data_IF_832313538031
#
_entry.id   IF_832313538031
#
_cell.length_a   1.000
_cell.length_b   1.000
_cell.length_c   1.000
_cell.angle_alpha   90.00
_cell.angle_beta   90.00
_cell.angle_gamma   90.00
#
_symmetry.space_group_name_H-M   'P 1'
#
loop_
_entity.id
_entity.type
_entity.pdbx_description
1 polymer ?
#
# COMPACT_ATOMS: atom_id res chain seq x y z
N UNK A 1 30.49 29.20 7.31
CA UNK A 1 28.98 28.49 7.08
C UNK A 1 29.72 27.72 6.34
N UNK A 2 29.00 26.31 6.73
CA UNK A 2 29.48 24.96 6.12
C UNK A 2 28.07 24.61 5.24
N UNK A 3 28.39 24.13 3.72
CA UNK A 3 27.72 24.43 2.16
C UNK A 3 26.18 23.69 3.14
N UNK A 4 26.24 23.24 3.84
CA UNK A 4 24.94 22.43 4.17
C UNK A 4 23.49 23.61 4.78
N UNK A 5 24.10 24.93 5.01
CA UNK A 5 23.18 26.10 5.81
C UNK A 5 22.13 26.51 4.69
N UNK A 6 21.78 26.49 3.71
CA UNK A 6 21.26 26.12 3.18
C UNK A 6 19.44 25.09 2.79
N UNK A 7 18.33 26.04 3.57
CA UNK A 7 16.88 24.99 3.48
C UNK A 7 17.41 24.13 2.18
N UNK A 8 17.34 23.17 2.24
CA UNK A 8 17.42 22.15 0.96
C UNK A 8 15.35 21.93 0.49
N UNK A 9 15.57 22.50 -1.10
CA UNK A 9 14.11 22.81 -1.66
C UNK A 9 13.28 21.12 -1.40
N UNK A 10 12.37 21.48 -0.94
CA UNK A 10 11.42 20.44 -0.23
C UNK A 10 10.29 19.59 -1.55
N UNK A 11 10.27 18.59 -2.46
CA UNK A 11 8.93 17.93 -2.99
C UNK A 11 8.08 17.83 -2.56
N UNK A 12 6.65 18.10 -2.32
CA UNK A 12 5.79 17.92 -1.25
C UNK A 12 4.89 16.60 -2.80
N UNK A 13 4.05 15.28 -2.14
CA UNK A 13 3.98 14.39 -2.51
C UNK A 13 2.53 14.58 -1.76
N UNK A 14 1.07 13.86 -2.56
CA UNK A 14 0.09 13.38 -1.70
C UNK A 14 -0.42 11.84 -2.27
N UNK A 15 -0.18 11.09 -1.13
CA UNK A 15 -0.71 9.37 -1.01
C UNK A 15 -1.68 9.22 -0.33
N UNK A 16 -2.87 8.29 -0.65
CA UNK A 16 -3.45 8.23 -0.93
C UNK A 16 -4.32 6.84 -0.93
N UNK A 17 -5.19 6.31 0.06
CA UNK A 17 -5.64 4.91 0.06
C UNK A 17 -7.47 5.46 0.64
N UNK A 18 -7.72 4.04 -0.66
CA UNK A 18 -9.97 4.25 -0.28
C UNK A 18 -9.97 2.67 -0.65
N UNK A 19 -10.54 2.10 0.17
CA UNK A 19 -10.94 0.76 -0.15
C UNK A 19 -12.75 1.32 -0.41
N UNK A 20 -13.03 0.79 -2.13
CA UNK A 20 -14.29 1.22 -2.62
C UNK A 20 -15.47 0.50 -2.60
N UNK A 21 -15.19 -0.38 -1.49
CA UNK A 21 -16.61 -1.39 -1.48
C UNK A 21 -16.50 -1.57 -2.71
N UNK A 22 -16.37 -3.09 -3.21
CA UNK A 22 -16.55 -4.01 -4.21
C UNK A 22 -16.76 -3.25 -5.68
N UNK A 23 -15.60 -2.81 -6.23
CA UNK A 23 -15.76 -2.47 -7.47
C UNK A 23 -16.01 -3.14 -8.55
N UNK A 24 -16.95 -3.23 -8.95
CA UNK A 24 -17.62 -4.34 -10.26
C UNK A 24 -17.59 -3.32 -11.20
N UNK A 25 -17.92 -4.10 -12.56
CA UNK A 25 -18.83 -3.56 -13.49
C UNK A 25 -20.42 -4.42 -13.58
N UNK A 26 -21.06 -3.12 -13.97
CA UNK A 26 -22.52 -3.60 -13.91
C UNK A 26 -22.60 -5.19 -14.81
N UNK A 27 -23.28 -5.82 -13.70
CA UNK A 27 -23.89 -7.49 -14.11
C UNK A 27 -22.95 -8.27 -13.43
N UNK A 28 -21.79 -7.85 -12.79
CA UNK A 28 -20.54 -8.75 -12.62
C UNK A 28 -21.17 -9.52 -11.51
N UNK A 29 -21.10 -10.31 -11.33
CA UNK A 29 -21.63 -11.07 -10.15
C UNK A 29 -20.27 -11.19 -8.94
N UNK A 30 -19.89 -10.89 -7.93
CA UNK A 30 -18.88 -10.59 -6.65
C UNK A 30 -19.42 -11.67 -5.63
N UNK A 31 -20.19 -11.50 -5.25
CA UNK A 31 -20.70 -12.46 -4.11
C UNK A 31 -22.01 -13.16 -4.74
N UNK A 32 -22.27 -14.40 -4.01
CA UNK A 32 -23.57 -15.19 -4.07
C UNK A 32 -24.57 -14.55 -3.70
N UNK A 33 -24.49 -13.96 -2.35
CA UNK A 33 -25.08 -13.55 -1.85
C UNK A 33 -25.62 -11.71 -2.02
N UNK A 34 -24.91 -11.21 -2.84
CA UNK A 34 -25.34 -10.19 -3.19
C UNK A 34 -26.05 -9.77 -4.96
N UNK A 35 -26.73 -9.20 -5.59
CA UNK A 35 -26.93 -9.00 -6.75
C UNK A 35 -26.02 -8.13 -7.24
N UNK A 36 -25.48 -8.38 -8.31
CA UNK A 36 -24.74 -7.53 -9.07
C UNK A 36 -25.31 -6.17 -9.41
N UNK A 37 -24.42 -4.97 -9.68
CA UNK A 37 -24.75 -3.60 -9.80
C UNK A 37 -25.64 -3.61 -11.24
N UNK A 38 -26.27 -2.97 -11.12
CA UNK A 38 -27.34 -2.43 -12.82
C UNK A 38 -26.04 -1.48 -13.02
N UNK A 39 -26.85 -0.98 -14.30
CA UNK A 39 -26.11 -0.07 -14.80
C UNK A 39 -26.10 1.49 -13.73
N UNK A 40 -27.21 1.64 -13.68
CA UNK A 40 -27.46 3.00 -12.94
C UNK A 40 -26.96 3.05 -11.43
N UNK A 41 -26.66 1.52 -10.76
CA UNK A 41 -25.80 1.72 -9.48
C UNK A 41 -24.65 1.94 -9.40
N UNK A 42 -23.96 1.24 -11.00
CA UNK A 42 -22.35 1.34 -11.72
C UNK A 42 -22.58 2.90 -11.42
N UNK A 43 -23.22 3.30 -12.48
CA UNK A 43 -22.92 4.97 -12.76
C UNK A 43 -22.74 5.59 -11.65
N UNK A 44 -23.53 5.35 -10.60
CA UNK A 44 -24.08 6.57 -9.74
C UNK A 44 -22.48 6.26 -8.55
N UNK A 45 -22.00 4.97 -8.59
CA UNK A 45 -20.92 4.23 -7.96
C UNK A 45 -20.02 5.22 -8.40
N UNK A 46 -19.12 5.21 -9.55
CA UNK A 46 -18.38 5.74 -10.49
C UNK A 46 -18.32 6.84 -10.55
N UNK A 47 -19.31 7.74 -10.56
CA UNK A 47 -19.57 8.97 -10.07
C UNK A 47 -19.02 9.64 -8.84
N UNK A 48 -19.61 8.75 -7.60
CA UNK A 48 -19.31 9.45 -6.71
C UNK A 48 -17.94 8.80 -6.17
N UNK A 49 -17.15 7.93 -6.58
CA UNK A 49 -16.31 7.81 -6.51
C UNK A 49 -14.89 8.81 -7.10
N UNK A 50 -15.16 9.52 -8.37
CA UNK A 50 -15.08 10.09 -9.10
C UNK A 50 -14.81 11.21 -8.83
N UNK A 51 -15.60 12.04 -7.73
CA UNK A 51 -16.10 13.08 -7.37
C UNK A 51 -14.89 12.90 -5.79
N UNK A 52 -14.73 11.58 -5.21
CA UNK A 52 -13.67 11.36 -3.88
C UNK A 52 -12.35 11.41 -4.48
N UNK A 53 -12.10 10.81 -5.49
CA UNK A 53 -10.88 11.32 -5.98
C UNK A 53 -10.58 12.59 -6.51
N UNK A 54 -10.88 13.18 -7.08
CA UNK A 54 -11.25 14.66 -7.06
C UNK A 54 -10.91 15.58 -6.08
N UNK A 55 -11.20 15.06 -4.73
CA UNK A 55 -11.30 16.05 -3.89
C UNK A 55 -10.24 15.50 -2.99
N UNK A 56 -9.85 14.27 -2.87
CA UNK A 56 -8.17 13.68 -2.52
C UNK A 56 -7.25 14.32 -3.73
N UNK A 57 -7.23 14.48 -4.61
CA UNK A 57 -6.36 15.18 -5.23
C UNK A 57 -5.05 14.27 -5.22
N UNK A 58 -4.89 12.83 -5.14
CA UNK A 58 -3.59 12.68 -4.73
C UNK A 58 -2.82 12.50 -6.10
N UNK A 59 -1.07 12.22 -5.62
CA UNK A 59 -0.21 12.16 -6.61
C UNK A 59 -0.18 10.49 -6.54
N UNK A 60 -0.73 9.82 -5.65
CA UNK A 60 -0.44 8.30 -6.04
C UNK A 60 -1.56 8.00 -5.19
N UNK A 61 -2.53 7.29 -5.53
CA UNK A 61 -3.94 6.96 -5.66
C UNK A 61 -3.77 5.08 -5.22
N UNK A 62 -4.13 4.66 -4.28
CA UNK A 62 -3.64 3.29 -3.63
C UNK A 62 -5.43 2.82 -3.55
N UNK A 63 -5.81 1.56 -3.75
CA UNK A 63 -7.71 1.48 -3.67
C UNK A 63 -7.46 -0.17 -3.56
N UNK A 64 -8.12 -0.32 -2.89
CA UNK A 64 -8.84 -2.10 -2.30
C UNK A 64 -10.18 -2.22 -2.84
N UNK A 65 -10.48 -3.54 -2.75
CA UNK A 65 -11.96 -4.16 -3.08
C UNK A 65 -12.13 -3.64 -4.85
N UNK A 66 -11.42 -4.17 -5.62
CA UNK A 66 -11.53 -3.85 -7.26
C UNK A 66 -11.53 -5.26 -7.89
N UNK A 67 -12.57 -5.36 -8.61
CA UNK A 67 -13.07 -6.74 -9.23
C UNK A 67 -12.49 -6.45 -10.10
N UNK A 68 -12.93 -4.99 -11.03
CA UNK A 68 -13.08 -4.63 -12.35
C UNK A 68 -11.74 -3.70 -12.59
N UNK A 69 -10.78 -3.81 -13.45
CA UNK A 69 -9.62 -2.56 -13.92
C UNK A 69 -10.38 -1.79 -14.80
N UNK A 70 -11.77 -1.66 -15.20
CA UNK A 70 -12.24 -1.38 -16.26
C UNK A 70 -13.03 0.20 -15.15
N UNK A 71 -13.89 -0.85 -14.24
CA UNK A 71 -14.72 -0.23 -13.17
C UNK A 71 -13.66 0.75 -12.31
N UNK A 72 -12.49 0.53 -12.36
CA UNK A 72 -11.21 1.65 -11.49
C UNK A 72 -11.08 2.79 -12.44
N UNK A 73 -10.49 2.14 -13.82
CA UNK A 73 -10.42 3.49 -15.23
C UNK A 73 -11.90 4.00 -15.21
N UNK A 74 -13.00 3.52 -15.09
CA UNK A 74 -14.13 4.58 -15.11
C UNK A 74 -14.05 5.54 -13.74
N UNK A 75 -14.03 5.04 -12.95
CA UNK A 75 -14.23 6.11 -11.34
C UNK A 75 -13.03 7.42 -11.84
N UNK A 76 -11.89 6.85 -12.19
CA UNK A 76 -10.61 7.62 -12.20
C UNK A 76 -11.10 8.56 -13.92
N UNK A 77 -11.83 8.12 -14.87
CA UNK A 77 -12.17 9.09 -15.99
C UNK A 77 -13.49 10.21 -15.48
N UNK A 78 -14.38 9.72 -14.61
CA UNK A 78 -15.20 10.54 -14.22
C UNK A 78 -14.40 11.47 -12.59
N UNK A 79 -13.09 11.27 -12.80
CA UNK A 79 -12.93 11.79 -11.47
C UNK A 79 -12.23 13.44 -11.87
N UNK A 80 -11.73 13.24 -13.77
CA UNK A 80 -11.26 14.61 -14.70
C UNK A 80 -10.08 14.48 -14.37
N UNK A 81 -9.16 14.21 -12.84
CA UNK A 81 -7.74 13.59 -13.21
C UNK A 81 -7.02 13.08 -14.06
N UNK A 82 -5.63 13.48 -14.24
CA UNK A 82 -4.72 12.71 -15.39
C UNK A 82 -3.94 12.08 -14.61
N UNK A 83 -3.52 10.60 -14.63
CA UNK A 83 -2.99 10.06 -13.82
C UNK A 83 -2.04 9.17 -15.15
N UNK A 84 -0.86 9.40 -15.36
CA UNK A 84 0.08 8.74 -16.17
C UNK A 84 0.06 6.96 -16.26
N UNK A 85 -0.33 6.42 -15.33
CA UNK A 85 -0.68 5.05 -15.02
C UNK A 85 -1.21 4.65 -13.75
N UNK A 86 -2.01 3.56 -14.39
CA UNK A 86 -3.64 3.08 -13.56
C UNK A 86 -3.25 1.32 -13.96
N UNK A 87 -3.15 0.44 -12.78
CA UNK A 87 -3.32 -0.72 -12.66
C UNK A 87 -3.79 -1.43 -11.62
N UNK A 88 -4.71 -2.27 -11.87
CA UNK A 88 -4.99 -3.07 -10.92
C UNK A 88 -5.28 -4.77 -11.22
N UNK A 89 -3.57 -5.46 -11.30
CA UNK A 89 -3.20 -6.64 -11.19
C UNK A 89 -3.94 -8.32 -11.07
N UNK A 90 -3.97 -8.28 -11.54
CA UNK A 90 -5.00 -9.98 -11.48
C UNK A 90 -6.97 -9.50 -11.55
N UNK A 91 -7.64 -7.95 -11.57
CA UNK A 91 -8.30 -7.85 -11.95
C UNK A 91 -8.74 -7.69 -13.39
N UNK A 92 -8.97 -8.47 -14.27
CA UNK A 92 -8.82 -9.01 -15.84
C UNK A 92 -10.39 -8.46 -15.80
N UNK A 93 -10.72 -7.96 -16.85
CA UNK A 93 -11.65 -7.71 -17.86
C UNK A 93 -12.37 -9.34 -18.62
N UNK A 94 -13.03 -9.72 -17.46
CA UNK A 94 -13.40 -11.38 -17.73
C UNK A 94 -14.39 -11.02 -18.05
N UNK A 95 -15.16 -11.04 -19.13
CA UNK A 95 -17.11 -10.80 -19.19
C UNK A 95 -17.29 -12.23 -19.27
N UNK A 96 -16.59 -13.05 -19.40
CA UNK A 96 -16.94 -14.37 -19.60
C UNK A 96 -17.46 -15.23 -17.63
N UNK A 97 -16.94 -14.40 -16.78
CA UNK A 97 -17.64 -14.81 -15.97
C UNK A 97 -19.11 -14.59 -15.12
N UNK A 98 -19.52 -16.06 -15.41
CA UNK A 98 -21.02 -16.14 -15.09
C UNK A 98 -21.17 -16.65 -13.43
N UNK A 99 -19.95 -16.71 -12.93
CA UNK A 99 -20.65 -16.72 -11.14
C UNK A 99 -19.24 -16.00 -10.57
N UNK A 100 -19.60 -15.99 -8.93
CA UNK A 100 -18.75 -15.39 -8.07
C UNK A 100 -17.52 -16.04 -7.88
N UNK A 101 -16.70 -15.81 -8.97
CA UNK A 101 -15.68 -15.91 -8.85
C UNK A 101 -13.76 -15.19 -8.41
N UNK A 102 -12.93 -15.64 -7.29
CA UNK A 102 -11.77 -15.09 -7.74
C UNK A 102 -12.53 -13.99 -6.49
N UNK A 103 -11.26 -13.37 -5.43
CA UNK A 103 -10.96 -12.12 -4.69
C UNK A 103 -10.93 -10.95 -5.59
N UNK A 104 -11.01 -9.64 -4.63
CA UNK A 104 -10.84 -8.34 -4.91
C UNK A 104 -9.77 -8.38 -4.93
N UNK A 105 -9.31 -6.92 -5.44
CA UNK A 105 -7.62 -6.69 -5.65
C UNK A 105 -7.55 -5.65 -5.42
N UNK A 106 -6.44 -5.36 -5.26
CA UNK A 106 -5.65 -3.91 -4.81
C UNK A 106 -5.27 -3.07 -6.22
N UNK A 107 -5.21 -1.75 -6.07
CA UNK A 107 -4.95 -1.11 -7.50
C UNK A 107 -4.03 0.19 -7.11
N UNK A 108 -3.73 0.87 -8.12
CA UNK A 108 -3.14 1.66 -8.22
C UNK A 108 -3.01 3.17 -9.60
N UNK A 109 -3.13 4.27 -8.82
CA UNK A 109 -3.06 5.36 -10.38
C UNK A 109 -2.15 6.16 -9.32
N UNK A 110 -1.13 6.78 -10.36
CA UNK A 110 -0.22 7.54 -10.44
C UNK A 110 0.17 8.13 -11.34
N UNK A 111 0.72 9.67 -11.07
CA UNK A 111 0.96 10.59 -11.91
C UNK A 111 2.75 10.57 -11.52
N UNK A 112 3.61 10.05 -11.03
CA UNK A 112 4.73 9.42 -11.18
C UNK A 112 4.83 8.59 -12.53
N UNK A 113 6.33 8.18 -13.03
CA UNK A 113 6.89 7.14 -13.32
C UNK A 113 7.26 6.36 -12.70
N UNK A 114 6.16 4.88 -13.21
CA UNK A 114 6.26 3.80 -12.51
C UNK A 114 8.10 2.98 -13.27
N UNK A 115 9.24 2.79 -12.43
CA UNK A 115 9.98 1.68 -12.87
C UNK A 115 10.02 0.34 -12.21
N UNK A 116 9.27 0.15 -11.55
CA UNK A 116 8.57 -1.32 -11.37
C UNK A 116 7.45 -1.43 -10.98
N UNK A 117 6.46 -2.41 -11.28
CA UNK A 117 4.95 -3.00 -10.59
C UNK A 117 5.39 -4.18 -10.15
N UNK A 118 4.63 -4.64 -9.20
CA UNK A 118 5.18 -6.19 -8.60
C UNK A 118 4.10 -6.72 -7.72
N UNK A 119 3.39 -7.95 -8.10
CA UNK A 119 2.00 -8.19 -7.06
C UNK A 119 2.68 -9.22 -6.34
N UNK A 120 2.49 -9.47 -5.27
CA UNK A 120 3.03 -10.70 -4.08
C UNK A 120 1.84 -12.20 -4.00
N UNK A 121 1.97 -12.73 -4.59
CA UNK A 121 0.53 -13.77 -3.88
C UNK A 121 1.03 -14.87 -3.01
N UNK A 122 2.41 -15.34 -2.75
CA UNK A 122 2.37 -15.91 -2.19
C UNK A 122 3.43 -15.63 -0.85
N UNK A 123 3.68 -16.42 -0.11
CA UNK A 123 4.41 -16.22 1.87
C UNK A 123 5.66 -16.12 1.14
N UNK A 124 6.55 -15.78 2.00
CA UNK A 124 8.41 -16.02 1.85
C UNK A 124 8.25 -17.42 2.22
N UNK A 125 9.06 -18.52 1.55
CA UNK A 125 9.53 -19.50 1.64
C UNK A 125 9.83 -19.90 3.63
N UNK A 126 9.09 -21.27 3.90
CA UNK A 126 9.45 -20.79 5.08
C UNK A 126 8.47 -20.42 6.21
N UNK A 127 7.30 -19.40 5.77
CA UNK A 127 6.24 -18.82 6.56
C UNK A 127 4.89 -18.79 6.42
N UNK A 128 5.39 -20.49 6.29
CA UNK A 128 3.21 -20.81 6.06
C UNK A 128 3.00 -20.94 7.53
N UNK A 129 1.22 -21.01 7.98
CA UNK A 129 0.97 -21.20 8.89
C UNK A 129 0.25 -21.82 8.74
N UNK A 130 -0.27 -22.70 9.91
CA UNK A 130 -1.53 -23.78 9.90
C UNK A 130 -2.81 -22.89 10.45
N UNK A 131 -3.56 -23.31 9.80
CA UNK A 131 -5.04 -22.78 10.27
C UNK A 131 -6.25 -24.07 10.71
N UNK A 132 -6.85 -23.95 11.96
CA UNK A 132 -7.26 -24.86 12.28
C UNK A 132 -8.19 -25.06 11.27
N UNK A 133 -8.26 -26.66 10.06
CA UNK A 133 -9.37 -27.31 9.49
C UNK A 133 -9.32 -26.91 8.12
N UNK A 134 -8.43 -25.63 7.80
CA UNK A 134 -8.07 -25.13 6.50
C UNK A 134 -6.88 -25.58 6.00
N UNK A 135 -5.56 -25.94 6.97
CA UNK A 135 -4.28 -26.74 6.13
C UNK A 135 -3.74 -25.52 6.40
N UNK A 136 -2.57 -25.76 5.46
CA UNK A 136 -1.24 -24.75 5.51
C UNK A 136 -2.17 -23.28 4.49
N UNK A 137 -2.03 -22.26 5.20
CA UNK A 137 -2.27 -21.07 4.86
C UNK A 137 -0.73 -20.08 4.10
N UNK A 138 -0.82 -20.38 2.77
CA UNK A 138 0.85 -19.83 2.13
C UNK A 138 0.80 -18.70 1.17
N UNK A 139 -0.18 -17.94 1.61
CA UNK A 139 -0.49 -16.83 0.49
C UNK A 139 -1.73 -15.89 0.73
N UNK A 140 -1.16 -14.39 0.26
CA UNK A 140 -2.53 -13.33 0.40
C UNK A 140 -3.90 -14.17 -0.47
N UNK A 141 -4.79 -13.80 0.57
CA UNK A 141 -6.36 -14.14 0.20
C UNK A 141 -6.33 -12.62 -1.18
N UNK A 142 -5.40 -11.40 -0.98
CA UNK A 142 -5.59 -10.35 -2.07
C UNK A 142 -4.24 -9.96 -2.09
N UNK A 143 -3.47 -10.57 -2.96
CA UNK A 143 -1.96 -10.02 -3.64
C UNK A 143 -1.60 -8.89 -3.08
N UNK A 144 -0.86 -8.22 -2.14
CA UNK A 144 -0.16 -6.61 -2.26
C UNK A 144 0.73 -6.61 -3.26
N UNK A 145 1.08 -5.24 -3.81
CA UNK A 145 1.26 -4.98 -4.86
C UNK A 145 2.04 -3.67 -4.44
N UNK A 146 3.09 -3.61 -5.46
CA UNK A 146 4.20 -2.88 -4.44
C UNK A 146 4.39 -1.93 -6.27
N UNK A 147 4.79 -0.93 -6.13
CA UNK A 147 5.33 0.32 -7.05
C UNK A 147 6.20 0.72 -6.80
N UNK A 148 7.50 0.57 -7.40
CA UNK A 148 8.95 1.40 -7.44
C UNK A 148 8.61 2.74 -8.12
N UNK A 149 8.30 3.94 -7.86
CA UNK A 149 8.09 5.17 -8.53
C UNK A 149 9.06 6.02 -8.23
N UNK A 150 9.30 6.98 -9.51
CA UNK A 150 10.46 7.72 -9.77
C UNK A 150 9.90 9.53 -9.85
N UNK A 151 10.55 9.93 -8.81
CA UNK A 151 9.85 11.42 -8.31
C UNK A 151 10.66 12.42 -8.89
N UNK A 152 9.93 13.40 -9.32
CA UNK A 152 10.00 14.51 -10.78
C UNK A 152 11.86 14.41 -10.31
N UNK A 153 12.44 14.45 -9.08
CA UNK A 153 13.80 15.22 -8.91
C UNK A 153 14.71 13.72 -8.93
N UNK A 154 14.58 12.73 -9.69
CA UNK A 154 14.99 11.45 -9.93
C UNK A 154 15.33 10.32 -8.53
N UNK A 155 14.63 10.80 -7.64
CA UNK A 155 15.06 10.09 -6.13
C UNK A 155 13.68 8.99 -6.84
N UNK A 156 14.01 8.03 -6.37
CA UNK A 156 13.05 6.48 -6.16
C UNK A 156 12.03 6.71 -4.73
N UNK A 157 10.74 5.97 -5.12
CA UNK A 157 10.09 5.80 -3.60
C UNK A 157 9.21 4.46 -4.07
N UNK A 158 8.88 3.80 -3.11
CA UNK A 158 8.69 2.42 -2.56
C UNK A 158 7.36 2.32 -2.57
N UNK A 159 6.08 2.29 -2.84
CA UNK A 159 4.97 2.42 -2.79
C UNK A 159 4.72 0.72 -2.41
N UNK A 160 3.96 0.39 -1.33
CA UNK A 160 2.96 -0.75 -1.19
C UNK A 160 1.63 -0.72 -0.87
N UNK A 161 0.58 -1.59 -1.62
CA UNK A 161 -0.81 -0.97 -0.87
C UNK A 161 -1.16 -2.69 -1.04
N UNK A 162 -1.84 -2.61 0.20
CA UNK A 162 -2.16 -4.23 0.94
C UNK A 162 -3.70 -4.33 1.57
N UNK A 163 -4.37 -5.13 1.20
CA UNK A 163 -5.50 -5.21 1.78
C UNK A 163 -5.84 -6.66 2.43
N UNK A 164 -5.69 -6.63 3.84
CA UNK A 164 -5.39 -8.22 4.80
C UNK A 164 -7.13 -8.72 5.10
N UNK A 165 -6.46 -9.89 5.64
CA UNK A 165 -7.89 -10.82 5.95
C UNK A 165 -8.85 -9.77 6.64
N UNK A 166 -9.79 -9.79 6.10
CA UNK A 166 -11.36 -9.20 7.90
C UNK A 166 -11.53 -9.91 8.79
N UNK A 167 -11.75 -8.96 9.70
CA UNK A 167 -12.76 -9.87 10.95
C UNK A 167 -13.78 -10.76 10.41
N UNK A 168 -13.99 -11.49 9.28
CA UNK A 168 -15.16 -11.86 9.44
C UNK A 168 -14.63 -13.45 9.82
N UNK A 169 -15.56 -14.21 10.41
CA UNK A 169 -15.47 -15.24 11.22
C UNK A 169 -15.17 -16.21 9.42
N UNK A 170 -13.91 -17.25 9.42
CA UNK A 170 -14.04 -17.74 8.60
C UNK A 170 -14.53 -19.47 8.33
N UNK A 171 -15.81 -19.63 8.21
CA UNK A 171 -16.54 -21.28 8.31
C UNK A 171 -15.74 -21.71 7.05
N UNK A 172 -16.00 -22.99 7.35
CA UNK A 172 -15.51 -24.49 6.34
C UNK A 172 -16.44 -24.58 5.43
N UNK A 173 -16.41 -24.89 4.31
CA UNK A 173 -17.18 -24.78 3.35
C UNK A 173 -16.34 -26.23 2.55
N UNK A 174 -17.45 -27.17 1.79
CA UNK A 174 -17.06 -28.18 1.10
C UNK A 174 -16.59 -27.07 -0.35
N UNK A 175 -15.97 -28.63 -1.33
CA UNK A 175 -15.42 -27.85 -2.68
C UNK A 175 -15.95 -27.06 -3.61
N UNK A 176 -17.83 -27.28 -2.91
CA UNK A 176 -18.56 -26.81 -4.17
C UNK A 176 -19.05 -25.62 -3.04
N UNK A 177 -18.24 -25.18 -2.16
CA UNK A 177 -18.33 -23.84 -1.47
C UNK A 177 -19.67 -23.66 -0.59
N UNK A 178 -20.35 -24.68 0.05
CA UNK A 178 -21.11 -25.23 0.55
C UNK A 178 -21.01 -24.95 1.97
N UNK A 179 -21.63 -24.28 3.30
CA UNK A 179 -20.69 -24.09 4.34
C UNK A 179 -21.27 -25.80 4.81
N UNK A 180 -20.30 -26.22 6.14
CA UNK A 180 -20.16 -27.35 6.31
C UNK A 180 -19.84 -27.30 8.20
N UNK A 181 -20.40 -26.37 8.14
CA UNK A 181 -20.12 -25.80 9.68
C UNK A 181 -21.34 -25.39 9.96
N UNK A 182 -22.22 -25.44 11.31
CA UNK A 182 -22.85 -24.93 12.07
C UNK A 182 -22.95 -23.29 12.68
N UNK A 183 -23.04 -22.29 11.31
CA UNK A 183 -22.97 -20.95 12.00
C UNK A 183 -23.93 -20.35 13.31
N UNK A 184 -24.90 -20.50 13.39
CA UNK A 184 -25.64 -21.09 14.96
C UNK A 184 -24.54 -21.40 16.15
N UNK A 185 -24.05 -22.47 16.07
CA UNK A 185 -23.11 -22.79 17.12
C UNK A 185 -22.25 -21.74 17.31
N UNK A 186 -22.20 -21.19 18.86
CA UNK A 186 -21.00 -20.38 19.69
C UNK A 186 -19.89 -21.04 19.58
N UNK A 187 -19.77 -21.89 19.68
CA UNK A 187 -17.99 -22.83 19.53
C UNK A 187 -17.56 -22.59 18.15
N UNK A 188 -18.29 -22.88 17.05
CA UNK A 188 -17.80 -22.98 15.57
C UNK A 188 -17.48 -21.53 15.19
N UNK A 189 -18.17 -20.31 15.73
CA UNK A 189 -18.00 -18.54 15.52
C UNK A 189 -17.35 -18.38 15.87
N UNK A 190 -16.77 -19.12 17.09
CA UNK A 190 -15.60 -18.92 18.34
C UNK A 190 -14.17 -19.22 17.57
N UNK A 191 -14.36 -20.59 16.88
CA UNK A 191 -13.39 -21.08 15.69
C UNK A 191 -13.28 -20.35 14.50
N UNK A 192 -14.62 -19.89 13.92
CA UNK A 192 -14.13 -19.12 12.82
C UNK A 192 -13.52 -18.07 12.78
N UNK A 193 -13.83 -17.18 13.95
CA UNK A 193 -12.72 -16.35 14.39
C UNK A 193 -11.80 -16.29 14.85
N UNK A 194 -11.19 -17.33 15.06
CA UNK A 194 -9.68 -17.37 15.25
C UNK A 194 -8.96 -17.55 13.68
N UNK A 195 -9.89 -17.98 13.34
CA UNK A 195 -8.98 -18.60 11.83
C UNK A 195 -8.78 -17.61 10.83
N UNK A 196 -9.77 -16.14 11.00
CA UNK A 196 -9.36 -15.08 10.50
C UNK A 196 -8.56 -14.19 11.18
N UNK A 197 -8.43 -14.78 12.72
CA UNK A 197 -7.32 -13.68 13.06
C UNK A 197 -6.18 -14.92 13.09
N UNK A 198 -6.28 -15.69 12.71
CA UNK A 198 -4.69 -16.23 12.32
C UNK A 198 -4.29 -16.01 11.05
N UNK A 199 -5.42 -15.63 9.99
CA UNK A 199 -5.02 -16.01 8.72
C UNK A 199 -4.29 -14.19 8.44
N UNK A 200 -5.29 -13.38 8.95
CA UNK A 200 -4.32 -12.01 9.21
C UNK A 200 -3.21 -11.80 9.76
N UNK A 201 -2.89 -12.17 10.70
CA UNK A 201 -1.93 -12.59 11.58
C UNK A 201 -0.38 -13.26 10.53
N UNK A 202 -0.86 -14.16 9.86
CA UNK A 202 0.52 -14.95 8.75
C UNK A 202 0.20 -13.51 7.65
N UNK A 203 -0.93 -13.25 7.38
CA UNK A 203 -0.49 -12.23 5.78
C UNK A 203 0.35 -10.88 6.52
N UNK A 204 0.04 -10.61 7.59
CA UNK A 204 0.80 -9.24 8.87
C UNK A 204 2.43 -9.79 8.71
N UNK A 205 2.51 -10.86 9.37
CA UNK A 205 4.13 -11.22 8.84
C UNK A 205 4.25 -11.53 7.52
N UNK A 206 3.65 -12.01 6.85
CA UNK A 206 4.40 -12.08 5.21
C UNK A 206 4.58 -11.00 4.36
N UNK A 207 3.81 -9.78 5.21
CA UNK A 207 3.80 -8.19 4.41
C UNK A 207 4.94 -7.36 5.57
N UNK A 208 5.22 -7.82 6.50
CA UNK A 208 6.71 -7.17 7.51
C UNK A 208 7.97 -7.95 6.71
N UNK A 209 7.95 -9.59 6.07
CA UNK A 209 9.18 -9.69 5.47
C UNK A 209 8.95 -8.98 4.01
N UNK A 210 8.19 -8.65 3.48
CA UNK A 210 7.98 -7.72 1.86
C UNK A 210 8.92 -5.93 2.58
N UNK A 211 8.54 -5.62 3.79
CA UNK A 211 8.52 -4.64 4.42
C UNK A 211 10.30 -4.47 4.39
N UNK A 212 10.70 -5.82 4.92
CA UNK A 212 12.07 -6.18 5.53
C UNK A 212 12.97 -5.61 4.07
N UNK A 213 12.73 -6.58 3.02
CA UNK A 213 12.97 -7.13 1.91
C UNK A 213 13.36 -5.49 0.74
N UNK A 214 12.47 -4.84 1.45
CA UNK A 214 12.52 -3.18 0.42
C UNK A 214 13.22 -2.45 1.03
N UNK A 215 13.77 -2.70 2.37
CA UNK A 215 14.06 -1.56 3.19
C UNK A 215 15.53 -1.87 3.41
N UNK A 216 16.02 -3.10 3.51
CA UNK A 216 17.18 -3.74 3.90
C UNK A 216 18.36 -2.83 3.17
N UNK A 217 19.34 -2.46 3.78
CA UNK A 217 20.36 -2.49 3.10
C UNK A 217 20.12 -0.89 2.11
N UNK A 218 19.35 -0.36 1.91
CA UNK A 218 18.53 0.84 1.26
C UNK A 218 18.20 2.02 1.62
N UNK A 219 18.50 3.00 1.43
CA UNK A 219 17.81 4.50 1.34
C UNK A 219 16.92 4.91 0.62
N UNK A 220 16.00 3.84 0.00
CA UNK A 220 14.56 4.22 -1.36
C UNK A 220 13.36 4.24 -0.22
N UNK A 221 12.70 5.83 0.18
CA UNK A 221 12.05 5.48 1.45
C UNK A 221 10.71 4.35 1.05
N UNK A 222 9.72 4.12 2.05
CA UNK A 222 8.71 3.54 1.74
C UNK A 222 7.28 3.78 2.31
N UNK A 223 6.42 4.21 1.44
CA UNK A 223 5.37 4.48 1.79
C UNK A 223 4.49 3.00 2.05
N UNK A 224 3.80 2.64 2.86
CA UNK A 224 2.62 1.46 3.06
C UNK A 224 1.15 1.70 3.23
N UNK A 225 0.35 1.57 2.47
CA UNK A 225 -0.60 1.80 3.00
C UNK A 225 -1.87 1.04 2.87
N UNK A 226 -3.00 1.00 3.22
CA UNK A 226 -4.51 0.47 2.99
C UNK A 226 -5.35 0.06 3.49
N UNK A 227 -6.17 -1.10 3.27
CA UNK A 227 -7.18 -1.52 4.81
C UNK A 227 -6.49 -2.62 4.76
N UNK A 228 -6.17 -2.30 6.17
CA UNK A 228 -5.11 -3.58 7.09
C UNK A 228 -6.25 -4.13 7.92
N UNK A 229 -7.33 -4.18 8.05
CA UNK A 229 -8.68 -4.37 8.99
C UNK A 229 -8.20 -4.69 9.90
N UNK A 230 -7.55 -3.84 10.71
CA UNK A 230 -7.13 -3.50 12.27
C UNK A 230 -7.16 -2.15 12.27
N UNK A 231 -6.53 -2.46 13.64
CA UNK A 231 -6.46 -0.83 14.48
C UNK A 231 -5.14 -0.80 14.50
N UNK A 232 -4.18 0.52 14.22
CA UNK A 232 -3.11 0.99 14.55
C UNK A 232 -2.28 0.37 15.67
N UNK A 233 -3.16 0.01 16.72
CA UNK A 233 -2.67 -0.29 18.24
C UNK A 233 -2.55 -1.78 18.31
N UNK A 234 -3.36 -2.73 17.27
CA UNK A 234 -3.29 -3.74 17.38
C UNK A 234 -1.83 -4.71 17.12
N UNK A 235 -1.93 -6.08 17.61
CA UNK A 235 -1.08 -7.13 17.52
C UNK A 235 -0.24 -6.85 16.23
N UNK A 236 -1.78 -7.11 15.00
CA UNK A 236 -1.17 -7.24 13.71
C UNK A 236 -0.57 -6.21 12.99
N UNK A 237 -0.77 -5.05 13.35
CA UNK A 237 -0.29 -3.62 12.78
C UNK A 237 1.06 -3.41 13.56
N UNK A 238 1.06 -3.95 14.76
CA UNK A 238 2.68 -3.54 15.48
C UNK A 238 3.45 -4.30 14.70
N UNK A 239 3.30 -5.86 14.73
CA UNK A 239 3.57 -6.73 14.05
C UNK A 239 4.38 -6.32 12.65
N UNK A 240 3.84 -5.48 11.52
CA UNK A 240 3.88 -4.58 10.56
C UNK A 240 4.91 -3.41 10.55
N UNK A 241 4.78 -2.77 11.63
CA UNK A 241 5.05 -1.71 11.87
C UNK A 241 6.77 -1.77 12.85
N UNK A 242 6.84 -3.11 13.42
CA UNK A 242 7.62 -3.83 14.31
C UNK A 242 8.77 -2.06 15.57
N UNK A 243 7.82 -1.51 15.69
CA UNK A 243 8.63 -0.52 16.59
C UNK A 243 8.83 -0.35 17.79
N UNK A 244 8.31 -1.55 18.36
CA UNK A 244 8.87 -2.00 19.71
C UNK A 244 10.04 -2.45 19.56
N UNK A 245 10.65 -3.39 18.24
CA UNK A 245 12.05 -3.77 18.30
C UNK A 245 13.09 -2.49 18.42
N UNK A 246 12.64 -1.77 18.32
CA UNK A 246 13.93 -0.58 18.42
C UNK A 246 14.26 -0.34 20.18
N UNK A 247 13.41 -0.55 21.20
CA UNK A 247 13.06 -0.63 22.17
C UNK A 247 14.57 -1.32 22.67
N UNK A 248 15.02 -2.30 22.16
CA UNK A 248 15.72 -3.38 22.28
C UNK A 248 17.45 -3.14 21.17
N UNK A 249 17.08 -2.78 19.98
CA UNK A 249 17.50 -2.84 18.77
C UNK A 249 17.66 -1.28 17.71
N UNK A 250 18.58 -0.47 18.11
CA UNK A 250 17.87 0.75 17.67
C UNK A 250 18.48 0.59 16.07
N UNK A 251 18.97 -0.43 15.36
CA UNK A 251 19.24 -1.10 14.32
C UNK A 251 18.07 -1.33 13.62
N UNK A 252 16.92 -2.05 14.32
CA UNK A 252 15.79 -2.18 13.55
C UNK A 252 14.34 -1.06 13.27
N UNK A 253 15.25 0.22 13.83
CA UNK A 253 14.89 1.73 13.08
C UNK A 253 14.75 1.38 11.17
N UNK A 254 15.94 0.66 10.93
CA UNK A 254 16.29 0.77 9.68
C UNK A 254 14.82 0.16 8.75
N UNK A 255 14.10 -0.55 9.06
CA UNK A 255 13.47 -1.45 8.61
C UNK A 255 12.31 -1.30 9.17
N UNK A 256 11.66 -0.69 9.97
CA UNK A 256 10.59 -0.41 10.86
C UNK A 256 9.97 0.93 10.14
N UNK A 257 8.37 0.81 10.18
CA UNK A 257 7.84 1.43 9.80
C UNK A 257 6.69 2.55 11.12
N UNK A 258 6.49 3.56 11.02
CA UNK A 258 5.33 4.44 11.41
C UNK A 258 4.41 4.64 10.68
N UNK A 259 3.35 5.34 11.73
CA UNK A 259 2.17 5.52 11.10
C UNK A 259 2.12 6.99 11.18
N UNK A 260 1.84 7.35 10.11
CA UNK A 260 2.10 8.58 9.39
C UNK A 260 1.04 9.76 9.95
N UNK A 261 0.08 8.86 10.40
CA UNK A 261 -1.17 9.96 11.12
C UNK A 261 -0.17 10.63 12.81
N UNK A 262 0.78 9.85 13.15
CA UNK A 262 1.61 10.51 14.78
C UNK A 262 2.71 11.51 14.51
N UNK A 263 2.84 10.69 13.26
CA UNK A 263 4.41 11.83 13.11
C UNK A 263 3.67 13.18 12.45
N UNK A 264 2.17 13.87 12.18
CA UNK A 264 2.05 15.14 12.08
C UNK A 264 1.88 15.82 12.99
N UNK A 265 2.30 17.28 13.09
CA UNK A 265 1.76 18.27 14.14
C UNK A 265 0.78 18.53 14.84
N UNK A 266 -0.03 17.86 14.27
CA UNK A 266 -1.96 18.49 15.06
C UNK A 266 -2.60 17.10 15.72
N UNK A 267 -1.58 15.96 15.37
CA UNK A 267 -2.37 14.63 15.33
C UNK A 267 -3.15 14.75 16.86
N UNK A 268 -3.25 15.07 17.54
CA UNK A 268 -3.85 14.90 19.15
C UNK A 268 -5.51 15.87 18.87
N UNK A 269 -5.20 17.03 17.89
CA UNK A 269 -6.22 17.95 17.50
C UNK A 269 -7.26 17.10 16.57
N UNK A 270 -6.60 16.36 15.97
CA UNK A 270 -7.50 15.93 15.17
C UNK A 270 -7.97 14.19 15.53
N UNK A 271 -7.93 13.68 16.62
CA UNK A 271 -7.66 12.43 17.38
C UNK A 271 -9.54 11.78 17.01
N UNK A 272 -10.36 13.09 17.57
CA UNK A 272 -11.70 12.47 17.40
C UNK A 272 -12.02 12.06 16.07
N UNK A 273 -11.50 13.00 14.92
CA UNK A 273 -11.80 12.76 13.45
C UNK A 273 -11.61 11.50 12.74
N UNK A 274 -10.44 11.17 13.40
CA UNK A 274 -9.43 10.45 12.67
C UNK A 274 -9.95 8.98 12.74
N UNK A 275 -11.00 8.48 11.87
CA UNK A 275 -11.32 7.40 11.76
C UNK A 275 -11.52 6.94 10.05
N UNK A 276 -11.86 5.55 9.79
CA UNK A 276 -11.72 5.28 8.82
C UNK A 276 -12.99 4.12 8.38
N UNK A 277 -13.89 3.68 9.23
CA UNK A 277 -15.20 3.22 9.79
C UNK A 277 -15.92 2.94 10.71
N UNK A 278 -17.26 2.91 10.83
CA UNK A 278 -17.75 2.47 11.83
C UNK A 278 -18.34 1.52 12.18
N UNK A 279 -17.90 0.62 12.70
CA UNK A 279 -18.76 -0.99 13.08
C UNK A 279 -19.79 -0.51 14.48
N UNK A 280 -20.58 -1.15 14.43
CA UNK A 280 -21.94 -1.14 15.13
C UNK A 280 -21.81 0.10 16.13
N UNK A 281 -21.46 1.06 15.52
CA UNK A 281 -21.49 2.44 16.19
C UNK A 281 -20.07 3.00 16.57
N UNK A 282 -19.49 2.48 16.28
CA UNK A 282 -17.97 2.54 17.37
C UNK A 282 -16.73 2.82 16.04
N UNK A 283 -16.14 4.04 16.15
CA UNK A 283 -15.43 4.72 14.82
C UNK A 283 -13.95 3.47 15.02
N UNK A 284 -13.78 3.37 13.75
CA UNK A 284 -11.84 2.62 14.06
C UNK A 284 -11.55 2.88 12.95
N UNK A 285 -10.05 3.05 12.90
CA UNK A 285 -8.63 3.35 11.78
C UNK A 285 -8.62 1.69 11.45
N UNK A 286 -9.01 1.50 10.22
CA UNK A 286 -8.51 0.30 9.13
C UNK A 286 -7.83 0.58 8.35
N UNK A 287 -7.99 1.66 7.39
CA UNK A 287 -7.09 2.21 6.49
C UNK A 287 -5.86 3.30 7.10
N UNK A 288 -4.91 2.34 6.94
CA UNK A 288 -3.55 3.03 7.05
C UNK A 288 -3.07 3.73 6.41
N UNK A 289 -1.88 4.86 6.57
CA UNK A 289 -0.79 4.82 5.76
C UNK A 289 0.22 5.06 7.16
N UNK A 290 1.36 3.77 6.73
CA UNK A 290 2.66 3.80 7.33
C UNK A 290 4.06 4.22 6.47
N UNK A 291 5.01 4.90 6.71
CA UNK A 291 6.02 5.68 6.31
C UNK A 291 7.17 4.92 7.13
N UNK A 292 8.40 4.72 5.96
CA UNK A 292 9.88 4.42 6.69
C UNK A 292 10.36 5.76 7.53
N UNK A 293 11.41 5.36 7.86
CA UNK A 293 12.37 6.35 8.88
C UNK A 293 12.15 7.45 7.78
N UNK A 294 12.74 7.11 6.36
CA UNK A 294 13.34 8.65 5.95
C UNK A 294 11.93 9.77 6.12
N UNK A 295 10.66 9.40 6.55
CA UNK A 295 10.04 10.22 6.69
C UNK A 295 9.58 10.96 8.08
N UNK A 296 10.60 10.55 9.24
CA UNK A 296 10.68 11.00 10.39
C UNK A 296 11.42 11.51 10.56
N UNK A 297 10.78 13.46 10.94
CA UNK A 297 11.32 14.64 11.07
C UNK A 297 12.50 14.19 12.17
N UNK A 298 13.65 14.99 11.87
CA UNK A 298 14.95 15.24 12.53
C UNK A 298 15.58 13.95 12.68
N UNK A 299 14.79 12.61 12.41
CA UNK A 299 15.78 10.90 12.34
C UNK A 299 17.07 11.22 11.47
N UNK A 300 18.18 10.09 11.72
CA UNK A 300 19.20 10.17 11.10
C UNK A 300 19.22 10.53 9.60
N UNK A 301 18.01 9.30 8.96
CA UNK A 301 18.37 9.01 7.78
C UNK A 301 17.11 9.62 7.54
N UNK A 302 16.80 10.94 8.04
CA UNK A 302 15.10 11.75 7.33
C UNK A 302 15.74 12.62 6.10
N UNK A 303 14.99 12.01 5.03
CA UNK A 303 14.64 12.55 3.62
C UNK A 303 13.91 13.98 3.42
N UNK A 304 12.65 13.45 4.67
CA UNK A 304 11.68 14.14 4.41
C UNK A 304 10.51 14.10 5.69
N UNK A 305 9.83 14.80 5.67
CA UNK A 305 8.78 14.58 7.02
C UNK A 305 6.89 14.65 6.73
N UNK A 306 6.23 14.04 7.65
CA UNK A 306 4.63 13.86 7.37
C UNK A 306 4.06 15.41 7.19
N UNK A 307 3.49 15.79 6.78
CA UNK A 307 2.92 17.56 6.87
C UNK A 307 2.07 17.13 7.22
N UNK A 308 0.32 16.29 7.04
CA UNK A 308 -0.66 16.19 7.09
C UNK A 308 -0.92 15.10 7.11
N UNK A 309 -1.90 14.19 7.33
CA UNK A 309 -3.01 13.68 7.50
C UNK A 309 -4.20 13.50 7.25
N UNK A 310 -5.10 13.14 6.56
CA UNK A 310 -6.40 14.02 6.47
C UNK A 310 -7.49 12.68 6.38
N UNK A 311 -8.44 12.41 7.05
CA UNK A 311 -9.50 11.16 7.01
C UNK A 311 -11.16 11.88 6.16
N UNK A 312 -11.40 11.48 5.11
CA UNK A 312 -12.83 11.89 4.29
C UNK A 312 -13.39 10.99 4.66
N UNK A 313 -14.02 11.36 5.66
CA UNK A 313 -15.29 10.24 6.11
C UNK A 313 -16.93 10.61 6.36
N UNK A 314 -17.42 12.08 5.84
CA UNK A 314 -18.43 12.49 6.10
C UNK A 314 -19.56 11.54 6.00
N UNK A 315 -19.17 10.63 4.68
CA UNK A 315 -20.29 10.14 3.76
C UNK A 315 -20.69 9.03 5.09
N UNK A 316 -20.04 8.10 6.04
CA UNK A 316 -20.32 7.26 7.05
C UNK A 316 -21.11 7.25 8.05
N UNK A 317 -21.49 8.56 7.65
CA UNK A 317 -22.83 8.79 8.68
C UNK A 317 -24.18 9.16 7.45
N UNK A 318 -23.92 8.79 6.63
CA UNK A 318 -25.17 8.89 5.69
C UNK A 318 -26.27 7.89 5.53
N UNK A 319 -25.88 6.76 6.37
CA UNK A 319 -26.14 5.42 6.02
C UNK A 319 -25.84 4.09 5.25
N UNK A 320 -26.08 3.17 4.75
CA UNK A 320 -25.66 2.44 4.02
C UNK A 320 -26.16 2.61 2.95
N UNK A 321 -25.60 2.73 2.01
CA UNK A 321 -25.93 3.02 0.53
C UNK A 321 -24.00 2.17 -0.23
N UNK A 322 -24.83 0.91 -0.72
CA UNK A 322 -23.67 0.03 -2.03
C UNK A 322 -22.95 1.08 -3.05
N UNK A 323 -23.43 2.14 -3.66
CA UNK A 323 -22.84 2.78 -4.51
C UNK A 323 -21.99 3.64 -3.50
N UNK A 324 -21.90 3.70 -2.68
CA UNK A 324 -20.75 4.44 -1.62
C UNK A 324 -19.39 3.64 -1.48
N UNK A 325 -18.70 3.95 -0.70
CA UNK A 325 -17.86 3.21 0.29
C UNK A 325 -18.52 3.18 1.60
N UNK A 326 -18.00 2.05 1.96
CA UNK A 326 -18.42 2.05 4.04
C UNK A 326 -17.15 2.23 4.53
N UNK A 327 -15.94 2.73 3.95
CA UNK A 327 -14.70 3.04 4.34
C UNK A 327 -14.87 4.65 4.31
N UNK A 328 -14.10 5.63 5.11
CA UNK A 328 -13.68 6.76 4.86
C UNK A 328 -12.42 6.76 4.38
N UNK A 329 -11.59 7.82 3.67
CA UNK A 329 -10.69 8.06 2.85
C UNK A 329 -9.75 8.27 3.86
N UNK A 330 -8.24 7.99 3.63
CA UNK A 330 -7.35 8.72 4.05
C UNK A 330 -6.28 8.89 2.93
N UNK A 331 -5.78 10.36 3.23
CA UNK A 331 -4.61 10.97 2.45
C UNK A 331 -3.71 11.91 3.63
N UNK A 332 -2.44 11.16 2.88
CA UNK A 332 -1.35 12.30 3.34
C UNK A 332 -0.59 13.20 2.68
N UNK A 333 -0.05 14.33 2.95
CA UNK A 333 0.66 14.90 2.48
C UNK A 333 2.13 14.78 2.77
N UNK A 334 3.24 14.11 2.13
CA UNK A 334 4.71 13.88 2.38
C UNK A 334 5.22 15.05 2.03
N UNK A 335 6.36 15.60 2.74
CA UNK A 335 7.31 16.08 1.85
C UNK A 335 8.64 15.72 1.67
N UNK A 336 9.62 15.48 0.84
CA UNK A 336 10.96 15.17 0.42
C UNK A 336 11.92 15.92 -0.08
N UNK A 337 13.05 16.26 0.78
CA UNK A 337 14.31 17.09 0.32
C UNK A 337 14.76 16.31 -1.29
N UNK A 338 14.80 17.53 -1.90
CA UNK A 338 15.36 17.45 -3.20
C UNK A 338 16.92 16.52 -3.31
N UNK A 339 17.12 15.71 -4.04
CA UNK A 339 18.75 15.21 -4.20
C UNK A 339 18.90 16.76 -4.89
N UNK A 340 20.07 17.14 -4.40
CA UNK A 340 21.29 17.72 -4.99
C UNK A 340 21.45 17.52 -6.84
N UNK A 341 20.92 17.78 -7.60
CA UNK A 341 21.73 17.72 -8.96
C UNK A 341 23.08 18.00 -8.62
N UNK A 342 24.47 17.15 -8.23
CA UNK A 342 25.72 17.28 -8.34
C UNK A 342 25.38 17.44 -10.46
N UNK A 343 25.72 18.72 -10.71
CA UNK A 343 26.74 18.90 -12.25
C UNK A 343 27.56 18.05 -12.29
N UNK A 344 27.39 17.15 -13.64
CA UNK A 344 28.54 16.56 -13.94
C UNK A 344 29.73 17.63 -13.68
N UNK A 345 31.09 17.24 -12.89
CA UNK A 345 31.90 17.88 -12.77
C UNK A 345 32.95 18.13 -14.24
N UNK A 346 32.77 19.34 -14.67
CA UNK A 346 33.53 19.75 -15.96
C UNK A 346 34.66 18.56 -16.35
N UNK A 347 34.93 18.16 -16.94
CA UNK A 347 35.84 17.11 -17.79
C UNK A 347 37.11 17.85 -17.78
N UNK A 348 37.98 17.13 -16.62
CA UNK A 348 39.52 17.51 -16.61
C UNK A 348 40.02 17.99 -17.96
N UNK A 349 39.86 18.36 -18.79
CA UNK A 349 40.92 18.77 -20.17
C UNK A 349 42.26 18.28 -19.25
N UNK A 350 42.77 17.19 -19.16
CA UNK A 350 44.42 17.07 -19.39
C UNK A 350 44.77 17.47 -20.75
N UNK A 351 46.10 18.36 -20.52
CA UNK A 351 46.24 19.13 -21.33
C UNK A 351 47.51 17.59 -22.58
N UNK A 352 47.33 17.80 -23.64
CA UNK A 352 47.97 16.98 -24.41
C UNK A 352 49.28 17.66 -24.43
N UNK A 353 50.62 16.50 -24.26
CA UNK A 353 51.94 17.40 -24.14
C UNK A 353 53.04 16.11 -24.05
N UNK A 354 53.64 15.67 -24.96
CA UNK A 354 54.99 15.27 -25.19
C UNK A 354 54.98 13.69 -25.20
N UNK A 355 55.24 13.30 -26.61
CA UNK A 355 55.96 12.04 -27.16
C UNK A 355 57.35 11.80 -26.51
N UNK A 356 57.89 10.98 -25.88
CA UNK A 356 59.24 10.94 -25.45
C UNK A 356 59.76 9.36 -26.14
N UNK A 357 60.66 8.74 -26.47
CA UNK A 357 60.85 7.58 -27.59
C UNK A 357 61.10 6.21 -26.78
N UNK A 358 61.30 5.64 -27.59
CA UNK A 358 61.51 4.16 -27.48
C UNK A 358 62.68 3.70 -27.28
N UNK A 359 62.78 2.54 -26.11
CA UNK A 359 64.26 2.50 -25.32
C UNK A 359 63.49 0.56 -26.02
N UNK A 360 64.80 -0.59 -26.39
CA UNK A 360 64.44 -1.79 -26.86
C UNK A 360 64.71 -2.63 -25.49
N UNK A 361 63.87 -3.52 -25.88
CA UNK A 361 63.18 -4.66 -25.14
C UNK A 361 65.06 -5.64 -25.21
N UNK A 362 65.22 -6.40 -24.37
CA UNK A 362 66.46 -7.71 -24.58
C UNK A 362 65.23 -8.64 -24.36
N UNK A 363 65.53 -9.75 -24.86
CA UNK A 363 65.49 -11.04 -24.59
C UNK A 363 65.79 -12.38 -24.12
N UNK A 364 65.21 -12.93 -23.28
CA UNK A 364 66.12 -14.35 -22.91
C UNK A 364 65.14 -14.91 -21.58
N UNK A 365 64.57 -16.58 -21.90
CA UNK A 365 65.02 -17.56 -22.11
C UNK A 365 64.85 -17.72 -20.47
N UNK A 366 63.84 -18.66 -21.02
CA UNK A 366 63.52 -20.73 -19.72
C UNK A 366 63.96 -20.80 -18.50
N UNK A 367 63.74 -21.32 -17.77
CA UNK A 367 63.28 -22.48 -17.43
C UNK A 367 62.53 -22.73 -16.45
#
# INVERSE_FOLDING_TARGET
MRPNDFPQPLATLMVATCNVLNLANPGRLFYENQDPYSQTESDRKLTWLGDRFRMLNADVLAVQEVWDDAAFKGAIGRSGLRYDFVAVPGAENDATHTGAQGTPRVGIATRLKVDALQSFAEFPPGFQVEIPGLGLHTRFERPPLVATLRMKHGQSLNVLTAHLKSKRPKFLQDAQGNPTEDRDDRKVMALASLRSLIMRGAEAMALRCLVIDLLHRTSVPLVVLGDFNDTPDSVTTQLICATNEIAYDRSARDVALFNAYDLQGDAALKKDVAYSHIHQGSPSVLDQILVSEEFVHNGRNSLGDVRRVDYFNDHLHEGRDRTRSDHGFVRALLRLKMAMQTEPSPASTAPSGASQPAHPVPSTQKL
#
